data_IF_685083895074
#
_entry.id   IF_685083895074
#
_cell.length_a   1.000
_cell.length_b   1.000
_cell.length_c   1.000
_cell.angle_alpha   90.00
_cell.angle_beta   90.00
_cell.angle_gamma   90.00
#
_symmetry.space_group_name_H-M   'P 1'
#
loop_
_entity.id
_entity.type
_entity.pdbx_description
1 polymer ?
#
# COMPACT_ATOMS: atom_id res chain seq x y z
N UNK A 1 25.79 -30.88 -23.57
CA UNK A 1 24.54 -31.21 -23.63
C UNK A 1 23.10 -31.19 -22.52
N UNK A 2 22.36 -30.24 -22.48
CA UNK A 2 21.37 -29.86 -21.55
C UNK A 2 21.90 -27.87 -21.61
N UNK A 3 21.21 -27.42 -21.66
CA UNK A 3 19.43 -27.13 -21.56
C UNK A 3 18.65 -25.78 -21.10
N UNK A 4 18.83 -24.74 -22.11
CA UNK A 4 18.57 -23.50 -21.88
C UNK A 4 16.89 -23.58 -21.58
N UNK A 5 16.31 -22.88 -20.53
CA UNK A 5 15.36 -22.68 -20.76
C UNK A 5 14.84 -21.34 -21.55
N UNK A 6 13.80 -21.27 -22.22
CA UNK A 6 12.85 -20.48 -23.45
C UNK A 6 12.47 -19.60 -22.70
N UNK A 7 12.63 -17.93 -22.80
CA UNK A 7 11.91 -17.00 -22.79
C UNK A 7 10.52 -16.33 -23.53
N UNK A 8 9.60 -16.85 -23.38
CA UNK A 8 8.50 -16.40 -24.15
C UNK A 8 7.86 -15.26 -24.94
N UNK A 9 8.12 -14.85 -25.85
CA UNK A 9 8.23 -13.90 -26.93
C UNK A 9 6.66 -12.88 -26.78
N UNK A 10 6.49 -12.00 -26.59
CA UNK A 10 5.08 -11.65 -26.76
C UNK A 10 5.57 -10.40 -27.85
N UNK A 11 4.82 -11.51 -28.59
CA UNK A 11 4.54 -9.77 -30.43
C UNK A 11 3.29 -9.51 -30.19
N UNK A 12 3.38 -8.45 -30.79
CA UNK A 12 2.56 -7.07 -31.26
C UNK A 12 1.18 -7.70 -31.52
N UNK A 13 0.03 -6.51 -30.92
CA UNK A 13 -1.07 -6.00 -31.88
C UNK A 13 -1.15 -5.04 -31.77
N UNK A 14 -1.13 -3.64 -32.89
CA UNK A 14 -1.35 -2.24 -32.97
C UNK A 14 -2.79 -2.62 -33.39
N UNK A 15 -4.10 -2.82 -32.94
CA UNK A 15 -5.26 -2.86 -33.48
C UNK A 15 -6.33 -1.58 -33.02
N UNK A 16 -6.26 -0.55 -33.52
CA UNK A 16 -7.26 0.37 -33.77
C UNK A 16 -7.24 1.70 -34.33
N UNK A 17 -7.12 1.23 -35.84
CA UNK A 17 -7.18 2.30 -36.95
C UNK A 17 -8.60 2.15 -36.72
N UNK A 18 -9.42 3.36 -36.78
CA UNK A 18 -11.12 3.93 -36.87
C UNK A 18 -10.56 4.94 -37.87
N UNK A 19 -11.93 4.25 -38.81
CA UNK A 19 -11.43 5.96 -40.19
C UNK A 19 -12.11 6.96 -39.97
N UNK A 20 -11.79 8.11 -40.90
CA UNK A 20 -12.76 9.27 -40.31
C UNK A 20 -14.05 9.34 -40.86
N UNK A 21 -14.86 10.29 -39.57
CA UNK A 21 -15.95 10.64 -40.02
C UNK A 21 -16.29 12.34 -40.63
N UNK A 22 -16.34 12.02 -42.06
CA UNK A 22 -16.82 13.16 -42.79
C UNK A 22 -17.61 13.61 -42.37
N UNK A 23 -17.62 14.76 -41.90
CA UNK A 23 -18.51 15.98 -41.52
C UNK A 23 -19.36 16.60 -43.21
N UNK A 24 -20.18 16.10 -43.56
CA UNK A 24 -20.83 17.01 -44.35
C UNK A 24 -21.76 18.15 -44.81
N UNK A 25 -21.52 19.10 -45.39
CA UNK A 25 -22.22 20.32 -44.74
C UNK A 25 -23.79 20.29 -44.64
N UNK A 26 -24.40 20.56 -43.36
CA UNK A 26 -25.51 21.00 -42.84
C UNK A 26 -26.16 21.90 -43.83
N UNK A 27 -27.15 22.51 -44.95
CA UNK A 27 -27.23 23.30 -45.34
C UNK A 27 -28.66 23.07 -44.68
N UNK A 28 -29.20 24.28 -44.24
CA UNK A 28 -30.94 24.64 -44.26
C UNK A 28 -31.51 24.67 -42.90
N UNK A 29 -31.64 25.48 -42.17
CA UNK A 29 -32.75 26.68 -41.93
C UNK A 29 -32.75 28.04 -41.00
N UNK A 30 -32.61 28.74 -42.07
CA UNK A 30 -32.87 30.43 -41.16
C UNK A 30 -34.34 30.12 -41.24
N UNK A 31 -34.86 29.63 -40.32
CA UNK A 31 -36.40 30.23 -39.75
C UNK A 31 -36.63 30.61 -38.17
N UNK A 32 -36.75 31.68 -38.54
CA UNK A 32 -37.58 32.29 -37.32
C UNK A 32 -36.95 32.77 -35.93
N UNK A 33 -36.36 33.61 -35.99
CA UNK A 33 -35.25 33.79 -34.43
C UNK A 33 -36.41 34.79 -33.73
N UNK A 34 -37.96 35.01 -34.06
CA UNK A 34 -38.62 36.07 -33.38
C UNK A 34 -39.52 35.51 -31.95
N UNK A 35 -39.47 34.62 -32.18
CA UNK A 35 -40.59 33.55 -30.95
C UNK A 35 -40.16 34.08 -29.83
N UNK A 36 -38.28 32.89 -29.30
CA UNK A 36 -38.10 32.94 -28.35
C UNK A 36 -37.88 33.64 -27.52
N UNK A 37 -38.10 35.23 -27.42
CA UNK A 37 -38.26 36.13 -26.61
C UNK A 37 -39.07 36.47 -25.64
N UNK A 38 -40.47 35.74 -26.36
CA UNK A 38 -41.66 35.92 -25.88
C UNK A 38 -41.96 34.83 -24.93
N UNK A 39 -41.28 33.64 -25.27
CA UNK A 39 -41.22 32.33 -24.08
C UNK A 39 -40.40 32.50 -22.95
N UNK A 40 -39.22 32.82 -23.02
CA UNK A 40 -37.98 33.20 -22.37
C UNK A 40 -38.32 34.64 -21.25
N UNK A 41 -39.23 35.14 -21.67
CA UNK A 41 -40.08 36.26 -20.71
C UNK A 41 -41.18 35.47 -19.89
N UNK A 42 -41.62 34.60 -20.26
CA UNK A 42 -42.75 34.10 -19.87
C UNK A 42 -42.45 33.05 -18.78
N UNK A 43 -41.35 32.34 -19.19
CA UNK A 43 -41.07 31.68 -18.16
C UNK A 43 -40.22 32.22 -17.15
N UNK A 44 -39.53 33.02 -17.33
CA UNK A 44 -38.46 33.81 -16.37
C UNK A 44 -39.82 34.81 -15.14
N UNK A 45 -40.71 34.81 -15.97
CA UNK A 45 -41.84 35.33 -15.09
C UNK A 45 -42.67 34.38 -14.42
N UNK A 46 -42.72 33.15 -14.91
CA UNK A 46 -43.25 31.96 -14.08
C UNK A 46 -42.49 31.18 -13.45
N UNK A 47 -41.05 31.52 -13.32
CA UNK A 47 -40.04 30.71 -12.21
C UNK A 47 -39.96 31.72 -11.03
N UNK A 48 -40.33 33.38 -11.01
CA UNK A 48 -40.12 34.21 -10.28
C UNK A 48 -41.59 34.02 -8.99
N UNK A 49 -42.25 33.91 -10.02
CA UNK A 49 -43.66 33.61 -9.45
C UNK A 49 -43.95 32.37 -8.16
N UNK A 50 -43.16 31.21 -8.97
CA UNK A 50 -43.14 30.20 -8.47
C UNK A 50 -42.23 30.04 -7.32
N UNK A 51 -41.03 30.84 -7.35
CA UNK A 51 -39.91 30.59 -6.18
C UNK A 51 -40.07 31.30 -5.09
N UNK A 52 -40.92 32.66 -4.97
CA UNK A 52 -41.14 33.74 -3.91
C UNK A 52 -41.84 33.00 -2.77
N UNK A 53 -42.35 32.42 -3.25
CA UNK A 53 -44.01 31.55 -2.00
C UNK A 53 -42.74 30.62 -1.35
N UNK A 54 -41.80 30.06 -2.06
CA UNK A 54 -41.00 28.79 -2.15
C UNK A 54 -39.52 29.21 -1.06
N UNK A 55 -39.56 30.33 -1.32
CA UNK A 55 -37.77 31.09 -0.69
C UNK A 55 -37.46 30.73 0.42
N UNK A 56 -38.00 30.37 1.32
CA UNK A 56 -37.76 30.25 3.13
C UNK A 56 -37.72 28.91 3.56
N UNK A 57 -38.52 28.02 2.56
CA UNK A 57 -38.24 26.41 3.06
C UNK A 57 -36.96 25.99 2.01
N UNK A 58 -36.86 26.75 1.26
CA UNK A 58 -35.39 26.13 0.02
C UNK A 58 -34.14 27.02 0.46
N UNK A 59 -34.55 27.81 1.48
CA UNK A 59 -33.30 28.15 2.61
C UNK A 59 -33.23 27.17 3.53
N UNK A 60 -34.54 26.79 4.36
CA UNK A 60 -34.51 25.83 5.20
C UNK A 60 -33.41 24.50 4.64
N UNK A 61 -34.07 23.90 3.26
CA UNK A 61 -33.61 22.83 2.96
C UNK A 61 -31.91 23.08 2.61
N UNK A 62 -31.23 24.08 2.10
CA UNK A 62 -29.49 24.38 1.98
C UNK A 62 -29.33 24.61 3.34
N UNK A 63 -30.01 25.58 4.23
CA UNK A 63 -29.03 25.06 5.64
C UNK A 63 -28.83 23.62 6.21
N UNK A 64 -29.87 22.76 5.61
CA UNK A 64 -29.14 20.79 6.01
C UNK A 64 -28.47 20.55 5.59
N UNK A 65 -28.12 21.33 3.63
CA UNK A 65 -26.94 20.64 2.88
C UNK A 65 -25.44 20.85 3.50
N UNK A 66 -25.10 21.08 4.48
CA UNK A 66 -23.60 21.34 4.98
C UNK A 66 -22.93 22.54 3.90
N UNK A 67 -23.39 23.28 3.33
CA UNK A 67 -23.09 24.09 2.04
C UNK A 67 -22.55 23.77 1.17
N UNK A 68 -23.35 22.40 0.87
CA UNK A 68 -23.01 21.73 -0.68
C UNK A 68 -24.02 22.45 -1.70
N UNK A 69 -24.88 22.59 -1.32
CA UNK A 69 -26.02 23.45 -2.48
C UNK A 69 -26.24 24.61 -1.67
N UNK A 70 -26.24 25.80 -2.99
CA UNK A 70 -26.84 27.01 -2.24
C UNK A 70 -28.17 27.05 -2.88
N UNK A 71 -28.57 27.98 -2.07
CA UNK A 71 -29.94 28.29 -2.40
C UNK A 71 -30.33 28.75 -4.07
N UNK A 72 -29.44 29.46 -4.87
CA UNK A 72 -29.36 29.56 -6.45
C UNK A 72 -29.41 28.29 -7.26
N UNK A 73 -28.58 27.02 -6.38
CA UNK A 73 -28.89 25.88 -6.79
C UNK A 73 -30.22 25.27 -6.96
N UNK A 74 -30.81 25.45 -5.76
CA UNK A 74 -32.08 25.21 -5.09
C UNK A 74 -33.39 25.52 -6.07
N UNK A 75 -32.93 26.88 -6.79
CA UNK A 75 -34.37 27.62 -6.84
C UNK A 75 -33.89 26.79 -9.13
N UNK A 76 -32.92 26.60 -9.42
CA UNK A 76 -33.13 25.99 -10.84
C UNK A 76 -33.41 24.41 -10.69
N UNK A 77 -33.11 24.05 -9.45
CA UNK A 77 -34.04 22.35 -9.18
C UNK A 77 -35.13 22.15 -9.27
N UNK A 78 -35.58 23.58 -8.61
CA UNK A 78 -36.94 23.34 -7.92
C UNK A 78 -37.82 24.50 -9.28
N UNK A 79 -36.95 24.54 -10.47
CA UNK A 79 -38.32 25.07 -11.78
C UNK A 79 -37.93 23.51 -12.68
N UNK A 80 -36.50 22.67 -12.17
CA UNK A 80 -36.47 21.45 -13.52
C UNK A 80 -37.62 20.39 -12.99
N UNK A 81 -37.94 20.36 -11.59
CA UNK A 81 -38.70 19.77 -10.74
C UNK A 81 -40.22 20.32 -11.12
N UNK A 82 -40.67 21.31 -11.33
CA UNK A 82 -42.07 22.12 -11.42
C UNK A 82 -42.36 21.50 -13.24
N UNK A 83 -41.31 21.42 -13.82
CA UNK A 83 -41.47 21.45 -15.17
C UNK A 83 -41.43 19.75 -15.34
N UNK A 84 -41.06 18.79 -14.68
CA UNK A 84 -41.23 17.24 -14.67
C UNK A 84 -42.47 16.72 -14.07
N UNK A 85 -43.09 17.88 -13.33
CA UNK A 85 -44.35 17.60 -12.44
C UNK A 85 -45.52 18.02 -13.00
N UNK A 86 -45.69 19.19 -14.11
CA UNK A 86 -46.35 19.57 -15.29
C UNK A 86 -46.13 18.49 -16.59
N UNK A 87 -45.56 18.08 -16.89
CA UNK A 87 -45.29 16.58 -18.24
C UNK A 87 -45.97 15.47 -17.65
N UNK A 88 -45.31 15.13 -16.20
CA UNK A 88 -45.77 14.01 -15.65
C UNK A 88 -47.66 13.85 -15.87
N UNK A 89 -48.35 15.09 -15.29
CA UNK A 89 -49.70 15.44 -15.68
C UNK A 89 -50.47 15.32 -16.47
N UNK A 90 -49.63 16.03 -17.41
CA UNK A 90 -50.22 16.63 -18.83
C UNK A 90 -50.92 18.00 -18.97
N UNK A 91 -51.13 18.75 -17.47
CA UNK A 91 -52.00 19.67 -17.66
C UNK A 91 -50.89 20.74 -17.13
N UNK A 92 -50.87 21.96 -17.79
CA UNK A 92 -50.28 23.42 -17.58
C UNK A 92 -51.03 23.78 -16.03
N UNK A 93 -50.46 23.71 -15.38
CA UNK A 93 -50.43 23.85 -14.17
C UNK A 93 -49.90 25.90 -13.45
N UNK A 94 -50.76 26.68 -12.71
CA UNK A 94 -50.47 27.89 -12.08
C UNK A 94 -48.72 28.18 -11.60
N UNK A 95 -48.01 28.68 -11.48
CA UNK A 95 -46.93 29.03 -10.23
C UNK A 95 -47.27 28.62 -8.86
N UNK A 96 -48.68 29.15 -8.99
CA UNK A 96 -49.04 30.05 -7.71
C UNK A 96 -49.60 28.94 -6.93
N UNK A 97 -50.18 27.74 -7.71
CA UNK A 97 -50.82 26.27 -7.00
C UNK A 97 -50.16 25.68 -5.76
N UNK A 98 -50.77 25.87 -5.04
CA UNK A 98 -50.15 25.23 -3.40
C UNK A 98 -50.21 23.75 -3.87
N UNK A 99 -50.42 23.08 -4.48
CA UNK A 99 -50.21 21.79 -4.80
C UNK A 99 -48.87 21.48 -5.96
N UNK A 100 -48.89 22.40 -6.60
CA UNK A 100 -47.55 22.26 -7.74
C UNK A 100 -46.55 22.24 -6.75
N UNK A 101 -46.35 23.58 -6.02
CA UNK A 101 -45.46 23.98 -4.44
C UNK A 101 -45.30 23.29 -3.55
N UNK A 102 -46.27 22.14 -3.28
CA UNK A 102 -46.21 21.11 -2.29
C UNK A 102 -45.09 19.77 -2.82
N UNK A 103 -45.64 19.56 -4.16
CA UNK A 103 -44.76 18.62 -5.01
C UNK A 103 -43.43 18.94 -5.44
N UNK A 104 -42.79 19.82 -5.33
CA UNK A 104 -41.61 20.26 -5.82
C UNK A 104 -41.19 20.54 -4.48
N UNK A 105 -41.47 21.01 -3.48
CA UNK A 105 -40.54 20.97 -2.10
C UNK A 105 -40.59 19.56 -1.35
N UNK A 106 -41.43 18.93 -2.03
CA UNK A 106 -41.52 17.25 -1.28
C UNK A 106 -40.69 16.51 -2.01
N UNK A 107 -39.96 16.71 -3.49
CA UNK A 107 -38.78 16.50 -4.04
C UNK A 107 -38.08 17.08 -3.92
N UNK A 108 -37.63 17.71 -3.47
CA UNK A 108 -36.74 18.59 -2.97
C UNK A 108 -35.80 18.32 -1.75
N UNK A 109 -37.01 18.12 -0.84
CA UNK A 109 -36.81 17.30 0.88
C UNK A 109 -36.59 15.82 0.45
N UNK A 110 -36.83 15.20 -0.86
CA UNK A 110 -36.30 13.54 -0.58
C UNK A 110 -35.16 13.47 -1.35
N UNK A 111 -34.77 14.67 -2.62
CA UNK A 111 -33.80 14.85 -3.11
C UNK A 111 -32.80 15.26 -2.20
N UNK A 112 -32.91 16.37 -1.00
CA UNK A 112 -31.71 17.03 -0.55
C UNK A 112 -31.84 17.19 0.78
N UNK A 113 -32.79 16.82 1.61
CA UNK A 113 -33.38 16.79 2.74
C UNK A 113 -32.41 15.45 4.09
N UNK A 114 -32.56 15.34 5.14
CA UNK A 114 -31.77 15.54 5.98
C UNK A 114 -31.50 13.59 5.85
N UNK A 115 -31.58 12.78 4.99
CA UNK A 115 -32.07 11.48 4.55
C UNK A 115 -31.42 10.98 2.97
N UNK A 116 -31.50 11.98 2.38
CA UNK A 116 -31.19 11.86 1.14
C UNK A 116 -30.31 10.88 0.70
N UNK A 117 -28.62 11.32 1.63
CA UNK A 117 -27.41 10.91 1.39
C UNK A 117 -26.78 10.07 2.95
N UNK A 118 -27.47 9.41 3.67
CA UNK A 118 -26.86 8.91 4.70
C UNK A 118 -25.39 8.44 4.97
N UNK A 119 -25.13 7.28 3.20
CA UNK A 119 -24.51 7.09 2.52
C UNK A 119 -23.42 8.04 2.90
N UNK A 120 -23.64 8.88 1.79
CA UNK A 120 -22.79 10.13 1.58
C UNK A 120 -22.00 11.03 2.36
N UNK A 121 -23.17 11.59 3.74
CA UNK A 121 -23.05 12.15 4.49
C UNK A 121 -22.07 11.44 5.56
N UNK A 122 -21.66 10.31 5.29
CA UNK A 122 -20.65 9.64 6.36
C UNK A 122 -19.54 9.11 5.68
N UNK A 123 -19.56 9.47 3.98
CA UNK A 123 -18.15 9.61 3.08
C UNK A 123 -17.18 10.64 3.17
N UNK A 124 -16.04 9.86 3.29
CA UNK A 124 -14.75 11.14 3.72
C UNK A 124 -14.58 11.65 2.43
N UNK A 125 -14.95 12.78 2.00
CA UNK A 125 -14.32 13.75 0.73
C UNK A 125 -12.98 13.66 0.65
N UNK A 126 -12.34 13.14 -0.15
CA UNK A 126 -10.91 13.44 -0.58
C UNK A 126 -10.18 14.48 -1.02
N UNK A 127 -11.17 14.86 -1.73
CA UNK A 127 -10.72 16.20 -2.37
C UNK A 127 -11.43 17.28 -1.57
N UNK A 128 -12.05 17.55 -0.28
CA UNK A 128 -11.84 18.42 0.47
C UNK A 128 -10.81 19.01 1.24
N UNK A 129 -10.38 20.31 1.02
CA UNK A 129 -9.09 20.91 0.97
C UNK A 129 -9.55 21.72 2.66
N UNK A 130 -9.15 21.42 3.82
CA UNK A 130 -9.72 21.94 4.90
C UNK A 130 -8.22 23.36 5.13
N UNK A 131 -9.34 24.94 4.91
CA UNK A 131 -8.38 25.58 5.18
C UNK A 131 -7.88 25.64 7.23
N UNK A 132 -7.12 26.23 7.53
CA UNK A 132 -6.69 26.57 8.49
C UNK A 132 -6.98 27.88 8.86
N UNK A 133 -7.26 28.59 10.48
CA UNK A 133 -7.48 29.38 10.72
C UNK A 133 -6.37 30.85 10.40
N UNK A 134 -5.17 30.07 10.01
CA UNK A 134 -4.25 31.16 9.44
C UNK A 134 -4.38 31.17 7.74
N UNK A 135 -5.68 30.55 7.17
CA UNK A 135 -5.96 30.91 6.14
C UNK A 135 -4.54 30.06 5.44
N UNK A 136 -4.15 28.67 5.78
CA UNK A 136 -3.29 28.10 4.81
C UNK A 136 -4.28 26.62 4.15
N UNK A 137 -3.96 26.04 3.23
CA UNK A 137 -4.75 24.67 2.94
C UNK A 137 -3.83 23.88 3.55
N UNK A 138 -4.84 22.66 4.42
CA UNK A 138 -4.44 21.63 4.48
C UNK A 138 -4.47 20.25 3.87
N UNK A 139 -3.54 19.60 3.43
CA UNK A 139 -3.69 18.45 2.91
C UNK A 139 -4.42 17.91 3.77
N UNK A 140 -5.05 16.78 2.89
CA UNK A 140 -6.38 15.75 3.82
C UNK A 140 -5.42 14.70 4.62
N UNK A 141 -5.27 14.70 5.55
CA UNK A 141 -4.66 13.38 6.89
C UNK A 141 -4.84 12.10 6.02
N UNK A 142 -6.41 11.78 5.72
CA UNK A 142 -6.60 10.44 4.93
C UNK A 142 -5.88 10.15 3.99
N UNK A 143 -5.56 11.61 2.92
CA UNK A 143 -5.41 11.35 1.66
C UNK A 143 -3.57 11.13 2.02
N UNK A 144 -2.81 11.67 2.80
CA UNK A 144 -1.72 11.31 3.65
C UNK A 144 -1.23 9.97 3.93
N UNK A 145 -2.46 10.12 4.58
CA UNK A 145 -2.39 8.14 5.13
C UNK A 145 -2.42 7.27 3.55
N UNK A 146 -2.84 7.85 2.57
CA UNK A 146 -3.41 6.86 0.63
C UNK A 146 -2.32 6.84 0.24
N UNK A 147 -1.23 7.79 0.33
CA UNK A 147 0.05 7.58 -0.44
C UNK A 147 1.11 6.88 0.01
N UNK A 148 1.62 5.33 -0.92
CA UNK A 148 1.67 4.48 -0.69
C UNK A 148 3.54 5.07 0.16
N UNK A 149 3.75 3.96 1.05
CA UNK A 149 5.51 4.41 1.18
C UNK A 149 6.36 4.79 0.19
N UNK A 150 6.92 5.68 0.43
CA UNK A 150 8.40 5.65 -0.41
C UNK A 150 9.15 4.58 -0.81
N UNK A 151 8.94 3.48 0.43
CA UNK A 151 9.56 2.37 0.15
C UNK A 151 9.31 1.38 -1.35
N UNK A 152 7.53 1.67 -1.96
CA UNK A 152 7.12 1.26 -3.18
C UNK A 152 7.62 2.20 -4.00
N UNK A 153 8.46 3.17 -4.51
CA UNK A 153 9.10 3.65 -5.40
C UNK A 153 10.17 2.54 -5.96
N UNK A 154 10.02 2.46 -7.19
CA UNK A 154 11.09 1.42 -8.14
C UNK A 154 12.08 1.87 -8.26
N UNK A 155 12.57 3.13 -8.06
CA UNK A 155 13.94 3.41 -7.99
C UNK A 155 14.58 2.67 -6.75
N UNK A 156 13.81 3.30 -5.55
CA UNK A 156 14.16 2.73 -3.92
C UNK A 156 14.20 1.69 -4.11
N UNK A 157 13.26 0.12 -4.33
CA UNK A 157 13.60 -0.78 -4.81
C UNK A 157 14.53 -1.37 -5.22
N UNK A 158 14.99 -1.16 -6.38
CA UNK A 158 16.05 -1.38 -6.69
C UNK A 158 17.40 -1.13 -6.60
N UNK A 159 17.59 0.07 -6.02
CA UNK A 159 18.89 0.43 -4.63
C UNK A 159 19.01 -0.39 -3.85
N UNK A 160 17.96 -0.64 -3.18
CA UNK A 160 18.23 -1.47 -1.60
C UNK A 160 18.70 -3.20 -2.55
N UNK A 161 18.07 -3.42 -4.12
CA UNK A 161 18.33 -4.72 -3.71
C UNK A 161 20.03 -5.19 -4.42
N UNK A 162 20.13 -4.02 -4.99
CA UNK A 162 21.87 -3.78 -5.95
C UNK A 162 22.78 -3.64 -4.51
N UNK A 163 22.51 -2.59 -3.25
CA UNK A 163 23.27 -2.87 -2.11
C UNK A 163 23.10 -4.14 -1.05
N UNK A 164 21.87 -4.82 -1.11
CA UNK A 164 22.07 -5.92 -0.66
C UNK A 164 22.82 -7.36 -1.28
N UNK A 165 22.75 -7.21 -2.45
CA UNK A 165 23.33 -8.40 -3.54
C UNK A 165 25.11 -7.36 -3.29
N UNK A 166 25.70 -6.11 -3.21
CA UNK A 166 27.04 -5.96 -2.91
C UNK A 166 27.15 -6.49 -1.29
N UNK A 167 26.14 -6.23 -0.50
CA UNK A 167 26.57 -6.47 1.14
C UNK A 167 26.60 -8.35 0.83
N UNK A 168 26.02 -9.27 -0.09
CA UNK A 168 26.14 -10.34 0.04
C UNK A 168 27.54 -10.90 -0.96
N UNK A 169 28.01 -10.30 -1.52
CA UNK A 169 29.19 -10.44 -2.48
C UNK A 169 30.55 -10.26 -1.30
N UNK A 170 30.35 -9.14 -0.83
CA UNK A 170 31.31 -8.98 0.19
C UNK A 170 31.37 -9.66 1.83
N UNK A 171 30.12 -10.33 1.77
CA UNK A 171 30.42 -11.62 3.01
C UNK A 171 30.52 -12.87 2.58
N UNK A 172 30.50 -13.01 0.85
CA UNK A 172 30.86 -14.20 0.59
C UNK A 172 32.19 -14.82 0.28
N UNK A 173 33.17 -13.56 0.21
CA UNK A 173 34.67 -13.49 -0.01
C UNK A 173 35.60 -13.91 1.94
N UNK A 174 34.38 -13.25 3.02
CA UNK A 174 35.01 -13.88 3.85
C UNK A 174 34.63 -15.18 4.65
N UNK A 175 35.57 -16.17 4.77
CA UNK A 175 35.12 -17.48 5.79
C UNK A 175 34.85 -17.53 6.82
N UNK A 176 34.21 -17.00 7.22
CA UNK A 176 33.69 -16.80 8.83
C UNK A 176 32.59 -18.52 8.78
N UNK A 177 32.76 -19.12 9.62
CA UNK A 177 31.69 -19.88 10.31
C UNK A 177 30.33 -19.76 10.91
N UNK A 178 30.41 -18.37 10.75
CA UNK A 178 28.49 -18.38 11.16
C UNK A 178 27.83 -17.56 9.46
N UNK A 179 28.70 -17.45 8.27
CA UNK A 179 28.49 -17.09 6.98
C UNK A 179 27.79 -18.21 6.35
N UNK A 180 28.22 -19.76 6.58
CA UNK A 180 29.09 -20.80 6.21
C UNK A 180 27.21 -21.68 6.71
N UNK A 181 27.05 -21.60 8.47
CA UNK A 181 26.09 -21.33 8.80
C UNK A 181 24.45 -20.81 8.28
N UNK A 182 25.06 -19.44 8.05
CA UNK A 182 23.67 -18.59 7.44
C UNK A 182 23.35 -19.23 6.10
N UNK A 183 24.07 -19.90 5.30
CA UNK A 183 23.98 -20.87 3.55
C UNK A 183 23.61 -21.43 3.88
N UNK A 184 23.52 -22.74 5.02
CA UNK A 184 23.23 -23.88 5.19
C UNK A 184 21.94 -23.32 5.97
N UNK A 185 21.44 -22.20 6.27
CA UNK A 185 19.76 -22.21 7.08
C UNK A 185 19.06 -21.41 6.23
N UNK A 186 19.71 -20.76 4.88
CA UNK A 186 19.60 -20.08 3.45
C UNK A 186 18.73 -21.66 2.92
N UNK A 187 19.63 -22.56 2.54
CA UNK A 187 19.29 -23.47 1.78
C UNK A 187 18.51 -24.40 2.26
N UNK A 188 18.19 -24.49 3.71
CA UNK A 188 17.13 -25.31 4.16
C UNK A 188 16.09 -24.98 5.06
N UNK A 189 15.32 -23.93 4.38
CA UNK A 189 14.53 -23.14 4.64
C UNK A 189 14.06 -22.46 6.21
N UNK A 190 15.67 -22.85 6.78
CA UNK A 190 16.13 -22.87 8.43
C UNK A 190 15.39 -23.94 9.43
N UNK A 191 14.94 -25.13 8.35
CA UNK A 191 14.91 -26.34 8.88
C UNK A 191 16.43 -26.87 9.65
N UNK A 192 16.24 -26.86 11.03
CA UNK A 192 17.22 -27.37 11.91
C UNK A 192 17.23 -28.94 12.05
N UNK A 193 16.02 -29.37 11.91
CA UNK A 193 16.59 -30.66 11.99
C UNK A 193 16.54 -31.64 10.90
N UNK A 194 16.60 -30.75 9.87
CA UNK A 194 17.06 -31.36 8.23
C UNK A 194 18.23 -31.21 8.13
N UNK A 195 18.84 -29.85 8.28
CA UNK A 195 20.68 -29.86 8.84
C UNK A 195 21.19 -29.99 9.39
N UNK A 196 20.60 -30.71 11.24
CA UNK A 196 21.36 -31.59 11.92
C UNK A 196 21.53 -33.05 11.36
N UNK A 197 20.49 -33.83 10.84
CA UNK A 197 20.32 -35.09 9.76
C UNK A 197 21.23 -34.87 8.67
N UNK A 198 21.48 -33.90 8.11
CA UNK A 198 22.23 -33.72 6.92
C UNK A 198 23.96 -33.53 7.24
N UNK A 199 23.59 -32.90 8.30
CA UNK A 199 25.65 -33.23 8.95
C UNK A 199 25.59 -34.10 9.89
N UNK A 200 24.89 -34.76 9.96
CA UNK A 200 25.17 -36.20 11.07
C UNK A 200 25.40 -35.69 12.39
N UNK A 201 25.09 -34.96 12.79
CA UNK A 201 24.84 -34.62 14.22
C UNK A 201 23.47 -34.15 14.62
N UNK A 202 24.05 -34.34 16.15
CA UNK A 202 22.70 -34.46 16.99
C UNK A 202 22.06 -32.92 16.55
N UNK A 203 20.50 -32.52 17.46
CA UNK A 203 20.00 -31.01 17.23
C UNK A 203 20.88 -30.07 18.39
N UNK A 204 21.01 -30.50 19.06
CA UNK A 204 21.53 -29.78 20.04
C UNK A 204 22.90 -29.26 19.91
N UNK A 205 23.51 -30.21 19.14
CA UNK A 205 24.99 -29.93 19.04
C UNK A 205 24.85 -28.80 17.58
N UNK A 206 23.85 -28.41 16.49
CA UNK A 206 23.76 -28.08 16.09
C UNK A 206 23.43 -26.89 16.59
N UNK A 207 22.47 -26.50 17.89
CA UNK A 207 22.11 -25.20 18.33
C UNK A 207 23.26 -24.80 18.82
N UNK A 208 23.76 -25.76 19.45
CA UNK A 208 25.40 -25.02 20.62
C UNK A 208 26.17 -24.57 19.57
N UNK A 209 26.67 -25.05 17.97
CA UNK A 209 27.42 -24.45 17.07
C UNK A 209 27.00 -23.42 16.53
N UNK A 210 25.59 -23.11 16.32
CA UNK A 210 24.43 -21.69 15.89
C UNK A 210 25.15 -20.51 16.76
N UNK A 211 24.63 -20.91 17.65
CA UNK A 211 24.71 -19.54 19.22
C UNK A 211 26.03 -19.54 19.37
N UNK A 212 27.28 -20.05 19.16
CA UNK A 212 28.62 -20.41 19.25
C UNK A 212 28.93 -19.29 18.12
N UNK A 213 28.53 -19.59 16.69
CA UNK A 213 28.82 -18.87 15.62
C UNK A 213 27.88 -17.32 15.50
N UNK A 214 26.78 -17.28 16.18
CA UNK A 214 25.83 -15.82 16.41
C UNK A 214 27.17 -15.38 17.38
N UNK A 215 27.59 -15.85 18.88
CA UNK A 215 28.26 -15.02 19.43
C UNK A 215 29.52 -15.00 18.76
N UNK A 216 30.28 -15.23 17.86
CA UNK A 216 31.26 -14.93 17.02
C UNK A 216 31.42 -13.82 16.10
N UNK A 217 30.03 -13.69 15.64
CA UNK A 217 29.84 -13.00 14.80
C UNK A 217 29.14 -11.23 15.20
N UNK A 218 28.91 -11.83 16.52
CA UNK A 218 28.84 -10.57 17.75
C UNK A 218 29.93 -9.82 18.39
N UNK A 219 30.92 -10.78 19.12
CA UNK A 219 32.29 -10.75 19.08
C UNK A 219 32.85 -11.83 18.79
N UNK A 220 33.92 -10.62 17.83
CA UNK A 220 35.17 -11.54 17.49
C UNK A 220 36.05 -11.48 18.90
N UNK A 221 36.55 -12.36 18.81
CA UNK A 221 38.09 -12.37 19.71
C UNK A 221 39.33 -12.40 18.87
N UNK A 222 39.60 -11.20 19.29
CA UNK A 222 40.37 -10.45 18.50
C UNK A 222 41.41 -9.69 19.33
N UNK A 223 42.20 -9.04 18.52
CA UNK A 223 43.25 -8.23 19.51
C UNK A 223 42.92 -6.80 19.72
N UNK A 224 41.64 -6.65 19.15
CA UNK A 224 40.76 -5.33 18.92
C UNK A 224 39.29 -5.76 20.77
N UNK A 225 39.93 -6.40 21.37
CA UNK A 225 38.45 -6.31 22.54
C UNK A 225 38.15 -4.64 22.99
N UNK A 226 37.35 -4.20 22.39
CA UNK A 226 36.31 -2.71 22.78
C UNK A 226 36.75 -1.55 21.68
N UNK A 227 37.31 -1.90 20.70
CA UNK A 227 37.47 -1.17 19.06
C UNK A 227 36.10 -1.31 18.33
N UNK A 228 35.54 -0.40 17.44
CA UNK A 228 34.58 -0.55 16.63
C UNK A 228 35.22 -0.54 15.24
N UNK A 229 36.41 0.18 15.57
CA UNK A 229 37.26 0.43 13.55
C UNK A 229 38.79 0.24 13.78
N UNK A 230 39.02 -0.23 13.15
CA UNK A 230 40.99 -0.39 13.33
C UNK A 230 41.32 0.70 12.55
N UNK A 231 42.34 1.81 13.17
CA UNK A 231 43.26 2.95 12.50
C UNK A 231 43.86 2.05 11.85
N UNK A 232 44.28 3.20 10.42
CA UNK A 232 44.96 2.52 9.46
C UNK A 232 46.68 2.74 9.75
N UNK A 233 46.79 3.23 11.15
CA UNK A 233 48.34 3.20 11.90
C UNK A 233 48.17 2.10 13.11
N UNK A 234 47.06 1.13 13.05
CA UNK A 234 47.30 -0.20 14.07
C UNK A 234 48.64 -0.87 14.45
N UNK A 235 49.14 -0.91 15.20
CA UNK A 235 50.77 -2.00 15.80
C UNK A 235 49.71 -2.60 17.18
N UNK A 236 49.29 -4.03 16.82
CA UNK A 236 49.37 -4.61 18.40
C UNK A 236 50.20 -4.39 19.53
N UNK A 237 49.37 -4.10 20.76
CA UNK A 237 50.02 -4.53 22.02
C UNK A 237 51.78 -5.04 21.76
N UNK A 238 52.70 -4.67 22.60
CA UNK A 238 53.34 -6.03 22.57
C UNK A 238 53.14 -7.23 23.30
N UNK A 239 52.90 -8.54 22.96
CA UNK A 239 52.09 -9.29 23.97
C UNK A 239 52.43 -9.52 25.33
N UNK A 240 51.58 -9.69 26.43
CA UNK A 240 51.93 -9.94 27.42
C UNK A 240 51.82 -11.61 27.50
N UNK A 241 52.92 -12.20 28.51
CA UNK A 241 52.57 -13.64 28.56
C UNK A 241 51.58 -13.67 29.74
N UNK A 242 50.27 -14.19 29.72
CA UNK A 242 49.71 -14.55 30.69
C UNK A 242 50.35 -15.51 31.47
N UNK A 243 50.55 -14.73 32.46
CA UNK A 243 51.03 -15.78 33.98
C UNK A 243 50.19 -16.98 33.99
N UNK A 244 50.41 -18.10 33.81
CA UNK A 244 49.73 -19.12 33.32
C UNK A 244 48.42 -19.46 34.80
N UNK A 245 47.36 -19.56 34.78
CA UNK A 245 46.71 -19.59 35.98
C UNK A 245 47.28 -21.00 36.23
N UNK A 246 47.63 -21.12 37.50
CA UNK A 246 48.09 -22.11 37.74
C UNK A 246 47.33 -23.18 37.99
N UNK A 247 46.97 -24.39 37.21
CA UNK A 247 46.22 -25.28 36.98
C UNK A 247 45.65 -25.76 38.51
N UNK A 248 44.47 -25.67 39.24
CA UNK A 248 44.66 -26.44 40.43
C UNK A 248 44.48 -27.85 40.33
N UNK A 249 45.10 -28.73 40.59
CA UNK A 249 45.70 -29.61 40.69
C UNK A 249 44.71 -30.75 40.67
N UNK A 250 43.63 -30.41 40.54
CA UNK A 250 42.52 -30.98 41.08
C UNK A 250 41.64 -32.21 39.45
N UNK A 251 42.81 -32.17 38.16
CA UNK A 251 41.66 -32.39 37.08
C UNK A 251 42.43 -34.02 36.75
N UNK A 252 43.37 -34.39 37.80
CA UNK A 252 44.39 -36.13 37.59
C UNK A 252 43.52 -37.37 37.78
N UNK A 253 42.13 -37.28 38.34
CA UNK A 253 41.32 -37.86 38.48
C UNK A 253 40.34 -38.37 37.45
N UNK A 254 40.27 -37.90 36.27
CA UNK A 254 39.33 -38.05 35.60
C UNK A 254 39.63 -38.43 33.69
N UNK A 255 40.90 -39.20 34.00
CA UNK A 255 41.34 -39.59 32.37
C UNK A 255 41.51 -41.38 32.50
N UNK A 256 40.76 -41.98 33.60
CA UNK A 256 40.44 -43.31 33.65
C UNK A 256 39.06 -43.92 33.04
N UNK A 257 38.11 -42.64 33.11
CA UNK A 257 36.47 -43.46 32.36
C UNK A 257 36.24 -43.16 31.17
N UNK A 258 37.35 -43.04 30.06
CA UNK A 258 36.35 -42.94 28.60
C UNK A 258 37.01 -44.27 28.20
N UNK A 259 36.06 -45.12 28.18
CA UNK A 259 35.55 -46.43 27.34
C UNK A 259 34.49 -46.01 26.72
N UNK A 260 34.63 -47.34 26.06
CA UNK A 260 32.73 -47.31 24.82
C UNK A 260 32.15 -46.04 24.20
N UNK A 261 33.16 -45.31 22.72
CA UNK A 261 32.95 -45.20 21.49
C UNK A 261 33.86 -45.58 20.45
N UNK A 262 34.60 -46.90 20.41
CA UNK A 262 35.31 -47.80 19.56
C UNK A 262 34.82 -48.68 18.62
N UNK A 263 33.74 -48.76 18.97
CA UNK A 263 33.03 -50.02 18.12
C UNK A 263 31.39 -50.00 17.46
N UNK A 264 31.23 -48.53 17.07
CA UNK A 264 29.99 -47.87 16.06
C UNK A 264 30.23 -48.92 15.03
N UNK A 265 31.40 -48.66 14.19
CA UNK A 265 31.79 -48.99 12.46
C UNK A 265 31.93 -50.33 12.55
N UNK A 266 32.38 -51.25 12.92
CA UNK A 266 32.90 -52.62 12.74
C UNK A 266 33.13 -53.87 12.37
N UNK A 267 30.98 -53.55 12.09
CA UNK A 267 30.07 -54.92 11.65
C UNK A 267 28.82 -54.28 11.19
N UNK A 268 29.13 -53.87 9.69
CA UNK A 268 28.40 -54.42 8.73
C UNK A 268 28.95 -54.29 7.46
N UNK A 269 29.68 -55.57 6.93
CA UNK A 269 30.10 -55.43 5.76
C UNK A 269 30.57 -57.68 5.53
N UNK A 270 29.24 -57.83 5.23
CA UNK A 270 29.19 -59.19 4.09
C UNK A 270 28.07 -60.03 4.26
N UNK A 271 27.50 -60.54 3.36
CA UNK A 271 26.18 -61.09 2.84
C UNK A 271 25.15 -60.35 2.15
N UNK A 272 25.17 -60.11 1.17
CA UNK A 272 24.38 -60.57 0.12
C UNK A 272 24.68 -61.05 -1.31
N UNK A 273 24.85 -61.89 -1.29
CA UNK A 273 25.30 -62.77 -2.87
C UNK A 273 24.40 -63.76 -2.64
N UNK A 274 23.11 -63.78 -2.90
CA UNK A 274 22.00 -64.87 -3.72
C UNK A 274 20.76 -64.59 -3.73
#
# INVERSE_FOLDING_TARGET
>A
MEGYPRTPSCQGNPLWDSPGFEIGPIVGSALSFRGDRMDAKREASFFERLIEPMLDQLRRIASTTRKEYTVDDLKVDAFIAANDYQQELGVELEPEDEKLQEAVLKKLWKAFGKFANRTLRTAFRLDQESVDDNGERQANSVVAGLAAPDTYEPEVVLERAQEHAANIRLLNERFCESIAYLHILDHFDGDKPIIARYLAIHAKTLDARLLRAEIFAEFQPSMFDGIEAVPAGFLPPPGARRRGRMQHRFGRLFVLMRPWQAHLFSRVGSILLR
#
